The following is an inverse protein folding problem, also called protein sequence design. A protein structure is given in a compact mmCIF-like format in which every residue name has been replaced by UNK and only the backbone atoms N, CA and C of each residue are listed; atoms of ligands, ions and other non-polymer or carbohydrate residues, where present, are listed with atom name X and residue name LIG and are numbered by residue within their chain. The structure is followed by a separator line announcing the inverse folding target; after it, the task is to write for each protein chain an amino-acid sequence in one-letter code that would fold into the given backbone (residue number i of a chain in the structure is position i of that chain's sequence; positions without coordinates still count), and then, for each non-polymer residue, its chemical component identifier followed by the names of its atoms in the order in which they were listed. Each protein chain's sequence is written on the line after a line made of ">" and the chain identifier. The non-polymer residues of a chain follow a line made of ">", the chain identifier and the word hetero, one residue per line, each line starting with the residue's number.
data_IF_782642636158
#
_entry.id   IF_782642636158
#
_cell.length_a   1.000
_cell.length_b   1.000
_cell.length_c   1.000
_cell.angle_alpha   90.00
_cell.angle_beta   90.00
_cell.angle_gamma   90.00
#
_symmetry.space_group_name_H-M   'P 1'
#
loop_
_entity.id
_entity.type
_entity.pdbx_description
1 polymer ?
#
# COMPACT_ATOMS: atom_id res chain seq x y z
N UNK A 1 80.61 28.71 -30.65
CA UNK A 1 82.04 27.39 -30.92
C UNK A 1 82.24 26.94 -29.32
N UNK A 2 81.80 25.65 -29.56
CA UNK A 2 82.19 24.53 -28.56
C UNK A 2 80.67 24.00 -27.74
N UNK A 3 80.24 22.98 -28.39
CA UNK A 3 80.77 21.85 -27.51
C UNK A 3 80.48 21.62 -26.04
N UNK A 4 79.69 20.98 -25.27
CA UNK A 4 79.73 18.84 -25.55
C UNK A 4 78.55 18.67 -24.15
N UNK A 5 77.37 18.07 -25.01
CA UNK A 5 77.60 16.19 -24.67
C UNK A 5 76.91 15.43 -23.43
N UNK A 6 75.93 14.60 -23.49
CA UNK A 6 75.42 13.22 -23.61
C UNK A 6 75.33 13.47 -21.67
N UNK A 7 73.96 12.77 -21.19
CA UNK A 7 73.36 11.37 -20.93
C UNK A 7 71.80 11.42 -20.42
N UNK A 8 71.78 10.20 -20.87
CA UNK A 8 70.93 9.35 -20.36
C UNK A 8 70.47 9.49 -18.74
N UNK A 9 69.00 10.21 -18.85
CA UNK A 9 68.49 9.17 -17.54
C UNK A 9 67.08 9.56 -18.50
N UNK A 10 65.91 8.32 -18.38
CA UNK A 10 66.22 7.21 -17.40
C UNK A 10 64.77 6.81 -18.06
N UNK A 11 64.36 5.67 -18.25
CA UNK A 11 62.97 4.43 -18.05
C UNK A 11 62.31 4.81 -16.76
N UNK A 12 61.27 5.38 -16.51
CA UNK A 12 60.08 5.00 -15.59
C UNK A 12 58.69 5.69 -15.75
N UNK A 13 57.85 5.38 -16.94
CA UNK A 13 56.98 5.88 -16.52
C UNK A 13 56.07 4.86 -15.81
N UNK A 14 56.31 5.24 -14.98
CA UNK A 14 55.27 3.82 -13.92
C UNK A 14 53.82 4.08 -13.85
N UNK A 15 53.24 3.41 -14.17
CA UNK A 15 51.81 3.34 -14.01
C UNK A 15 51.37 4.33 -13.04
N UNK A 16 50.37 4.92 -13.11
CA UNK A 16 49.59 5.60 -12.23
C UNK A 16 48.46 4.39 -11.90
N UNK A 17 48.84 3.66 -10.60
CA UNK A 17 47.61 2.65 -10.23
C UNK A 17 46.42 3.45 -9.70
N UNK A 18 45.14 3.07 -10.47
CA UNK A 18 44.65 3.34 -9.41
C UNK A 18 44.08 2.76 -8.21
N UNK A 19 44.03 3.43 -7.24
CA UNK A 19 44.11 3.08 -6.11
C UNK A 19 42.81 3.89 -5.80
N UNK A 20 41.72 3.04 -6.30
CA UNK A 20 39.96 3.77 -5.62
C UNK A 20 39.84 2.77 -4.30
N UNK A 21 40.53 3.45 -3.61
CA UNK A 21 40.00 3.34 -1.93
C UNK A 21 38.78 2.68 -1.96
N UNK A 22 38.53 1.16 -1.97
CA UNK A 22 37.29 0.64 -1.66
C UNK A 22 37.04 0.54 -0.21
N UNK A 23 36.88 2.01 0.60
CA UNK A 23 36.50 1.64 1.72
C UNK A 23 35.16 0.69 1.97
N UNK A 24 35.61 -0.07 2.38
CA UNK A 24 34.03 -1.21 2.67
C UNK A 24 33.36 -0.10 3.71
N UNK A 25 32.18 -0.01 3.62
CA UNK A 25 31.77 1.07 4.74
C UNK A 25 31.52 0.01 6.23
N UNK A 26 31.56 0.33 6.98
CA UNK A 26 31.78 -0.27 8.65
C UNK A 26 30.61 -1.33 8.35
N UNK A 27 30.78 -2.40 9.51
CA UNK A 27 29.83 -3.26 9.47
C UNK A 27 28.48 -2.44 10.37
N UNK A 28 27.06 -2.16 9.55
CA UNK A 28 26.25 -1.56 10.27
C UNK A 28 25.79 -2.39 11.55
N UNK A 29 26.77 -2.32 13.00
CA UNK A 29 26.17 -2.28 13.96
C UNK A 29 24.28 -2.33 14.03
N UNK A 30 23.42 -3.26 13.49
CA UNK A 30 22.10 -3.35 13.82
C UNK A 30 21.66 -3.07 15.29
N UNK A 31 22.27 -1.73 15.89
CA UNK A 31 21.23 -1.16 17.14
C UNK A 31 20.14 -1.71 17.01
N UNK A 32 18.86 -2.28 17.63
CA UNK A 32 17.31 -2.37 17.34
C UNK A 32 16.94 -0.96 17.30
N UNK A 33 16.60 -1.11 15.86
CA UNK A 33 15.68 -0.39 14.97
C UNK A 33 14.51 -0.64 15.41
N UNK A 34 14.36 0.48 16.27
CA UNK A 34 12.72 0.34 17.46
C UNK A 34 11.86 -0.27 16.40
N UNK A 35 11.31 -1.73 16.87
CA UNK A 35 9.93 -2.26 15.83
C UNK A 35 9.06 -1.65 16.67
N UNK A 36 8.35 -1.42 15.68
CA UNK A 36 6.60 -1.08 16.27
C UNK A 36 6.08 -2.09 15.89
N UNK A 37 6.46 -3.91 16.06
CA UNK A 37 6.03 -5.11 16.22
C UNK A 37 5.79 -4.82 17.75
N UNK A 38 6.72 -4.46 18.13
CA UNK A 38 6.98 -4.35 20.00
C UNK A 38 5.89 -3.31 20.55
N UNK A 39 5.55 -2.21 19.58
CA UNK A 39 4.42 -1.36 20.57
C UNK A 39 2.98 -1.19 19.96
N UNK A 40 2.63 -2.48 19.17
CA UNK A 40 1.23 -2.89 18.89
C UNK A 40 0.88 -2.34 17.34
N UNK A 41 1.56 -1.83 16.29
CA UNK A 41 1.43 -1.26 15.55
C UNK A 41 2.44 -1.64 14.19
N UNK A 42 1.97 -2.89 13.49
CA UNK A 42 3.25 -3.22 12.56
C UNK A 42 3.53 -2.60 11.22
N UNK A 43 4.70 -1.83 11.03
CA UNK A 43 4.52 -0.94 9.86
C UNK A 43 5.01 -1.76 8.58
N UNK A 44 3.63 -2.15 7.67
CA UNK A 44 3.53 -2.42 6.51
C UNK A 44 2.73 -2.36 5.57
N UNK A 45 2.91 -3.44 4.37
CA UNK A 45 1.76 -2.33 3.17
C UNK A 45 2.90 -1.21 2.67
N UNK A 46 1.45 0.04 2.46
CA UNK A 46 1.80 1.53 2.49
C UNK A 46 2.08 2.52 3.70
N UNK A 47 2.13 1.51 4.62
CA UNK A 47 2.23 2.30 5.96
C UNK A 47 3.60 1.77 6.53
N UNK A 48 4.45 1.23 5.54
CA UNK A 48 6.19 1.22 5.87
C UNK A 48 6.62 2.65 4.84
N UNK A 49 6.27 3.04 4.09
CA UNK A 49 6.47 3.39 3.24
C UNK A 49 6.37 5.45 3.59
N UNK A 50 5.23 5.67 4.84
CA UNK A 50 4.82 7.10 5.11
C UNK A 50 6.64 7.84 6.26
N UNK A 51 6.38 8.58 5.98
CA UNK A 51 7.36 9.42 7.00
C UNK A 51 6.85 9.11 8.63
N UNK A 52 7.63 9.47 9.37
CA UNK A 52 7.38 9.39 10.96
C UNK A 52 6.89 10.06 11.45
N UNK A 53 7.15 11.48 10.75
CA UNK A 53 6.00 12.67 11.19
C UNK A 53 4.77 12.91 11.18
N UNK A 54 4.14 11.97 10.35
CA UNK A 54 2.85 11.67 9.95
C UNK A 54 2.21 10.94 10.65
N UNK A 55 2.20 9.99 11.29
CA UNK A 55 2.06 9.47 12.79
C UNK A 55 2.29 10.29 13.87
N UNK A 56 3.57 10.30 13.93
CA UNK A 56 4.39 11.32 15.38
C UNK A 56 4.66 12.51 14.95
N UNK A 57 3.21 12.96 15.11
CA UNK A 57 3.50 14.64 14.43
C UNK A 57 4.30 15.11 15.84
N UNK A 58 4.88 16.63 15.71
CA UNK A 58 5.91 16.90 16.84
C UNK A 58 7.07 15.93 17.46
N UNK A 59 7.39 15.15 16.69
CA UNK A 59 8.00 13.72 17.35
C UNK A 59 7.49 13.54 18.60
N UNK A 60 6.27 13.39 18.78
CA UNK A 60 5.37 13.21 19.95
C UNK A 60 5.05 11.08 19.37
N UNK A 61 5.62 10.66 20.24
CA UNK A 61 5.76 8.95 20.29
C UNK A 61 5.11 8.43 20.94
N UNK A 62 4.38 8.74 22.31
CA UNK A 62 3.49 8.18 23.25
C UNK A 62 2.49 8.22 22.59
N UNK A 63 1.06 7.41 22.84
CA UNK A 63 -0.19 7.95 22.68
C UNK A 63 -0.62 8.30 21.03
N UNK A 64 0.45 7.73 20.07
CA UNK A 64 0.02 7.50 18.27
C UNK A 64 -1.14 6.63 18.32
N UNK A 65 -2.41 6.93 17.93
CA UNK A 65 -3.60 5.90 17.41
C UNK A 65 -2.84 4.38 16.57
N UNK A 66 -3.72 3.91 17.13
CA UNK A 66 -3.42 2.21 16.57
C UNK A 66 -4.37 1.57 15.75
N UNK A 67 -5.65 1.26 15.82
CA UNK A 67 -6.62 1.20 15.40
C UNK A 67 -7.27 2.16 14.01
N UNK A 68 -7.17 1.37 12.68
CA UNK A 68 -7.46 2.32 11.12
C UNK A 68 -8.25 3.44 11.22
N UNK A 69 -9.09 3.09 11.72
CA UNK A 69 -10.27 4.15 11.87
C UNK A 69 -10.31 5.67 13.24
N UNK A 70 -8.64 5.82 14.04
CA UNK A 70 -8.88 6.44 14.68
C UNK A 70 -7.55 7.19 14.21
N UNK A 71 -6.89 6.98 12.60
CA UNK A 71 -6.11 7.81 11.84
C UNK A 71 -7.33 8.33 10.53
N UNK A 72 -7.76 7.13 10.17
CA UNK A 72 -8.50 7.30 8.94
C UNK A 72 -10.36 8.01 9.30
N UNK A 73 -10.36 8.79 9.80
CA UNK A 73 -11.42 9.76 10.24
C UNK A 73 -11.39 10.93 9.74
N UNK A 74 -11.39 11.17 7.89
CA UNK A 74 -11.36 11.78 7.33
C UNK A 74 -10.53 13.51 8.05
N UNK A 75 -10.19 13.01 9.35
CA UNK A 75 -9.23 14.78 9.59
C UNK A 75 -7.93 14.67 9.52
N UNK A 76 -7.24 13.00 9.94
CA UNK A 76 -5.71 12.47 9.65
C UNK A 76 -5.84 12.39 8.78
N UNK A 77 -6.47 11.49 8.07
CA UNK A 77 -5.91 10.56 6.74
C UNK A 77 -7.54 10.42 6.20
N UNK A 78 -7.56 9.67 5.02
CA UNK A 78 -8.58 9.77 4.49
C UNK A 78 -9.46 8.25 5.24
N UNK A 79 -10.85 8.60 5.25
CA UNK A 79 -11.70 7.36 5.90
C UNK A 79 -12.81 6.77 4.87
N UNK A 80 -13.60 6.27 5.34
CA UNK A 80 -14.47 5.78 4.65
C UNK A 80 -15.38 6.92 3.48
N UNK A 81 -15.36 6.86 2.38
CA UNK A 81 -15.83 7.77 1.65
C UNK A 81 -17.36 7.64 1.96
N UNK A 82 -18.00 8.34 0.98
CA UNK A 82 -19.49 8.37 1.22
C UNK A 82 -20.00 7.22 0.32
N UNK A 83 -19.05 6.70 -0.74
CA UNK A 83 -19.42 5.57 -1.61
C UNK A 83 -19.45 4.49 -0.69
N UNK A 84 -18.77 4.01 0.37
CA UNK A 84 -18.03 3.28 1.10
C UNK A 84 -19.78 2.30 1.40
N UNK A 85 -19.45 0.92 1.48
CA UNK A 85 -20.66 0.25 2.00
C UNK A 85 -21.21 0.17 3.60
N UNK A 86 -21.89 0.77 3.80
CA UNK A 86 -22.11 0.82 5.18
C UNK A 86 -21.81 -0.30 6.20
N UNK A 87 -21.01 -0.29 7.06
CA UNK A 87 -20.10 -1.43 7.77
C UNK A 87 -19.58 -0.69 9.12
N UNK A 88 -20.19 -1.29 10.45
CA UNK A 88 -19.40 -1.25 11.65
C UNK A 88 -18.46 -2.04 11.82
N UNK A 89 -18.16 -3.22 10.67
CA UNK A 89 -16.52 -4.15 11.21
C UNK A 89 -15.44 -3.60 11.01
N UNK A 90 -14.11 -4.02 11.49
CA UNK A 90 -13.37 -3.29 11.16
C UNK A 90 -12.70 -3.76 10.32
N UNK A 91 -11.74 -2.41 9.37
CA UNK A 91 -11.17 -2.28 8.65
C UNK A 91 -10.59 -3.44 7.63
N UNK A 92 -9.66 -3.82 8.76
CA UNK A 92 -8.64 -5.20 8.15
C UNK A 92 -10.08 -6.31 7.46
N UNK A 93 -11.22 -6.38 8.34
CA UNK A 93 -12.01 -7.44 7.27
C UNK A 93 -12.21 -7.74 6.10
N UNK A 94 -11.96 -6.14 5.13
CA UNK A 94 -12.59 -6.06 4.00
C UNK A 94 -11.20 -5.37 3.22
N UNK A 95 -10.09 -4.69 3.81
CA UNK A 95 -9.18 -4.24 3.32
C UNK A 95 -7.45 -4.80 3.79
N UNK A 96 -6.72 -4.39 3.25
CA UNK A 96 -5.21 -4.71 3.61
C UNK A 96 -4.71 -3.38 3.34
N UNK A 97 -3.38 -3.59 4.23
CA UNK A 97 -2.49 -2.28 3.96
C UNK A 97 -1.62 -2.26 3.03
N UNK A 98 -1.22 -3.55 2.10
CA UNK A 98 -0.66 -3.83 0.46
C UNK A 98 -1.36 -2.99 -0.14
N UNK A 99 -2.93 -3.50 -0.05
CA UNK A 99 -3.92 -3.02 -1.47
C UNK A 99 -5.27 -2.82 -0.56
N UNK A 100 -5.42 -1.13 -0.43
CA UNK A 100 -6.59 -0.98 0.39
C UNK A 100 -7.37 -0.55 -0.24
N UNK A 101 -7.60 0.09 -2.07
CA UNK A 101 -8.23 0.29 -2.88
C UNK A 101 -9.36 -1.07 -3.00
N UNK A 102 -8.47 -2.52 -3.07
CA UNK A 102 -9.17 -3.54 -3.37
C UNK A 102 -10.06 -4.36 -2.01
N UNK A 103 -11.03 -4.11 -1.56
CA UNK A 103 -11.85 -4.71 -1.07
C UNK A 103 -12.24 -6.13 -1.09
N UNK A 104 -12.06 -6.61 0.50
CA UNK A 104 -12.33 -8.41 0.15
C UNK A 104 -14.32 -8.06 0.38
N UNK A 105 -15.13 -8.64 -0.29
CA UNK A 105 -16.71 -8.66 0.32
C UNK A 105 -16.93 -10.17 -0.04
N UNK A 106 -17.32 -10.84 0.99
CA UNK A 106 -18.68 -12.18 1.13
C UNK A 106 -19.41 -12.17 0.77
N UNK A 107 -20.25 -12.27 0.03
CA UNK A 107 -21.62 -12.38 -0.89
C UNK A 107 -22.39 -13.68 0.26
N UNK A 108 -21.65 -14.49 0.94
CA UNK A 108 -22.15 -15.78 1.15
C UNK A 108 -23.35 -15.95 2.23
N UNK A 109 -23.17 -14.64 2.78
CA UNK A 109 -24.33 -13.95 3.83
C UNK A 109 -25.72 -13.07 3.31
N UNK A 110 -25.33 -12.61 2.23
CA UNK A 110 -26.22 -12.30 1.65
C UNK A 110 -27.36 -12.50 0.26
N UNK A 111 -28.27 -13.01 1.12
CA UNK A 111 -29.71 -14.01 0.04
C UNK A 111 -30.37 -13.03 -0.44
N UNK A 112 -31.04 -11.67 0.25
CA UNK A 112 -31.83 -11.19 0.00
C UNK A 112 -31.60 -10.01 0.13
N UNK A 113 -32.52 -8.60 -0.67
CA UNK A 113 -31.91 -7.08 -0.71
C UNK A 113 -30.61 -6.39 -1.44
N UNK A 114 -30.44 -7.54 -2.67
CA UNK A 114 -29.11 -7.07 -3.08
C UNK A 114 -29.14 -5.78 -3.47
N UNK A 115 -30.48 -4.76 -3.60
CA UNK A 115 -30.15 -3.78 -3.92
C UNK A 115 -30.37 -2.36 -3.08
N UNK A 116 -30.09 -2.76 -1.60
CA UNK A 116 -29.29 -2.14 -0.59
C UNK A 116 -28.20 -1.57 -0.98
N UNK A 117 -26.75 -2.44 -1.94
CA UNK A 117 -26.14 -1.65 -2.34
C UNK A 117 -25.71 -1.94 -3.69
N UNK A 118 -26.54 -2.92 -4.51
CA UNK A 118 -26.34 -2.87 -5.46
C UNK A 118 -27.66 -1.91 -6.20
N UNK A 119 -27.03 -0.37 -6.39
CA UNK A 119 -28.05 0.75 -6.32
C UNK A 119 -27.39 1.52 -7.37
N UNK A 120 -26.10 1.36 -8.48
CA UNK A 120 -25.03 2.54 -8.95
C UNK A 120 -24.53 3.29 -8.20
N UNK A 121 -24.83 3.06 -6.90
CA UNK A 121 -24.00 4.26 -6.03
C UNK A 121 -22.76 3.70 -5.38
N UNK A 122 -23.28 2.81 -4.28
CA UNK A 122 -22.19 1.73 -3.63
C UNK A 122 -21.33 0.54 -4.59
N UNK A 123 -22.53 0.04 -5.00
CA UNK A 123 -22.24 -1.14 -6.38
C UNK A 123 -22.96 -0.74 -7.24
N UNK A 124 -22.16 -1.54 -8.35
CA UNK A 124 -22.91 -1.86 -9.71
C UNK A 124 -24.36 -2.53 -9.59
N UNK A 125 -25.42 -1.73 -10.00
CA UNK A 125 -26.56 -2.12 -10.06
C UNK A 125 -27.09 -3.33 -11.45
N UNK A 126 -28.49 -2.89 -11.83
CA UNK A 126 -28.85 -3.35 -13.19
C UNK A 126 -28.41 -2.26 -14.36
N UNK A 127 -27.68 -3.39 -15.44
CA UNK A 127 -27.00 -2.97 -16.53
C UNK A 127 -27.91 -2.32 -17.58
N UNK A 128 -27.59 -1.31 -18.49
CA UNK A 128 -28.88 -0.65 -19.51
C UNK A 128 -29.59 -2.08 -20.21
N UNK A 129 -28.63 -3.16 -20.31
CA UNK A 129 -29.74 -4.36 -21.00
C UNK A 129 -29.93 -5.50 -20.06
N UNK A 130 -30.09 -5.16 -18.73
CA UNK A 130 -31.15 -6.11 -18.07
C UNK A 130 -32.54 -5.76 -18.08
N UNK A 131 -33.42 -7.10 -18.58
CA UNK A 131 -34.78 -7.26 -18.62
C UNK A 131 -35.92 -6.22 -17.40
N UNK A 132 -36.60 -5.78 -18.31
CA UNK A 132 -37.52 -4.79 -17.66
C UNK A 132 -38.20 -5.63 -16.66
N UNK A 133 -38.12 -5.21 -14.82
CA UNK A 133 -38.58 -5.85 -14.40
C UNK A 133 -39.07 -5.45 -12.72
N UNK A 134 -40.04 -5.99 -11.94
CA UNK A 134 -40.56 -5.18 -10.90
C UNK A 134 -39.75 -6.02 -9.24
N UNK A 135 -39.67 -7.45 -9.72
CA UNK A 135 -39.33 -8.57 -9.52
C UNK A 135 -38.00 -8.05 -8.19
N UNK A 136 -37.81 -9.04 -7.36
CA UNK A 136 -36.26 -8.77 -6.40
C UNK A 136 -35.18 -9.51 -6.86
N UNK A 137 -34.40 -9.36 -6.97
CA UNK A 137 -33.38 -9.71 -7.72
C UNK A 137 -32.86 -10.98 -7.07
N UNK A 138 -33.20 -11.41 -5.90
CA UNK A 138 -33.00 -12.81 -5.48
C UNK A 138 -34.15 -13.59 -6.24
N UNK A 139 -34.84 -13.62 -6.70
CA UNK A 139 -36.35 -14.37 -7.29
C UNK A 139 -35.55 -15.02 -8.84
N UNK A 140 -34.12 -14.00 -9.39
CA UNK A 140 -33.65 -14.54 -10.38
C UNK A 140 -32.03 -14.52 -10.56
N UNK A 141 -31.38 -14.09 -9.81
CA UNK A 141 -30.57 -13.86 -9.09
C UNK A 141 -29.64 -14.38 -7.73
N UNK A 142 -28.74 -15.02 -7.54
CA UNK A 142 -28.03 -15.51 -6.57
C UNK A 142 -26.17 -15.38 -6.14
N UNK A 143 -26.31 -15.13 -5.10
CA UNK A 143 -24.95 -14.71 -4.46
C UNK A 143 -23.89 -14.90 -5.09
N UNK A 144 -23.91 -16.36 -5.06
CA UNK A 144 -22.73 -17.06 -5.77
C UNK A 144 -22.47 -17.13 -7.19
N UNK A 145 -23.54 -16.56 -8.21
CA UNK A 145 -23.31 -16.72 -9.48
C UNK A 145 -22.82 -15.18 -9.67
N UNK A 146 -22.45 -14.19 -9.29
CA UNK A 146 -22.01 -12.91 -9.51
C UNK A 146 -20.70 -12.32 -10.47
N UNK A 147 -19.82 -13.69 -10.31
CA UNK A 147 -19.04 -13.40 -11.38
C UNK A 147 -19.81 -14.18 -13.04
N UNK A 148 -20.52 -14.29 -13.32
CA UNK A 148 -21.14 -14.54 -14.98
C UNK A 148 -22.18 -13.48 -14.93
N UNK A 149 -22.31 -12.50 -13.99
CA UNK A 149 -23.34 -11.39 -14.29
C UNK A 149 -22.47 -9.94 -14.62
N UNK A 150 -21.03 -9.56 -14.85
CA UNK A 150 -20.20 -8.93 -15.20
C UNK A 150 -18.81 -9.73 -15.95
N UNK A 151 -18.32 -10.21 -16.72
CA UNK A 151 -17.29 -10.53 -16.94
C UNK A 151 -16.47 -9.54 -17.02
N UNK A 152 -15.55 -9.62 -15.76
CA UNK A 152 -14.69 -8.66 -15.27
C UNK A 152 -15.20 -7.57 -14.35
N UNK A 153 -15.84 -8.05 -13.51
CA UNK A 153 -15.80 -7.37 -12.20
C UNK A 153 -14.77 -8.89 -11.12
N UNK A 154 -13.54 -8.42 -11.13
CA UNK A 154 -12.70 -8.88 -10.78
C UNK A 154 -13.49 -8.77 -8.94
N UNK A 155 -12.96 -10.36 -8.15
CA UNK A 155 -13.54 -10.06 -6.86
C UNK A 155 -13.01 -8.94 -5.89
#
# INVERSE_FOLDING_TARGET
>A
MIKAWIALLGCFLVAALAAAATSEPPPIKVIDRYDHISTGFVLDGRHAEIGCDTCHAKAVFRGTPRTCAACHNNVRAEGKTFRHIPTTDACESCHTTKDWLTARFDHSGVVTNCVSCHNNFQAPGKTANHPPTSNQCQDCHRAIHWNQLLPGAAP
#
